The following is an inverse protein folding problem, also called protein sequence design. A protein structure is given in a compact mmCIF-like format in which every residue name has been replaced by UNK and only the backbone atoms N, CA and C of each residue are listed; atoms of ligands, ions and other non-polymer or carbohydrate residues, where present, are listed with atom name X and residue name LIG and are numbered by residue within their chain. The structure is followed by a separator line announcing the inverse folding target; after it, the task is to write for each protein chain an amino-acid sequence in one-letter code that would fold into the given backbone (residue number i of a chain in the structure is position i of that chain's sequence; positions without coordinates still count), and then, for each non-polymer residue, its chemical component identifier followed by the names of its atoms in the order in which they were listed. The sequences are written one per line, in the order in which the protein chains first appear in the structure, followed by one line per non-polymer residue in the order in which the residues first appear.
data_IF_153227558674
#
_entry.id   IF_153227558674
#
_cell.length_a   1.000
_cell.length_b   1.000
_cell.length_c   1.000
_cell.angle_alpha   90.00
_cell.angle_beta   90.00
_cell.angle_gamma   90.00
#
_symmetry.space_group_name_H-M   'P 1'
#
loop_
_entity.id
_entity.type
_entity.pdbx_description
1 polymer ?
#
# COMPACT_ATOMS: atom_id res chain seq x y z
N UNK A 1 -17.82 -7.73 -14.05
CA UNK A 1 -17.98 -6.96 -13.01
C UNK A 1 -17.12 -7.64 -11.86
N UNK A 2 -15.87 -7.66 -11.99
CA UNK A 2 -15.13 -8.03 -10.61
C UNK A 2 -15.25 -6.87 -9.29
N UNK A 3 -16.11 -7.05 -7.97
CA UNK A 3 -16.06 -6.40 -7.46
C UNK A 3 -15.24 -6.71 -6.81
N UNK A 4 -14.54 -5.37 -6.55
CA UNK A 4 -12.94 -5.24 -5.99
C UNK A 4 -13.90 -5.29 -4.45
N UNK A 5 -13.25 -6.38 -3.47
CA UNK A 5 -13.46 -6.40 -1.92
C UNK A 5 -12.84 -5.60 -1.97
N UNK A 6 -13.04 -4.18 -1.46
CA UNK A 6 -12.43 -3.30 -1.06
C UNK A 6 -12.01 -3.58 0.68
N UNK A 7 -10.83 -3.49 0.46
CA UNK A 7 -10.42 -3.77 2.33
C UNK A 7 -11.70 -3.47 3.27
N UNK A 8 -11.88 -3.43 4.69
CA UNK A 8 -12.84 -3.72 5.20
C UNK A 8 -12.14 -1.75 5.92
N UNK A 9 -12.48 -1.19 4.91
CA UNK A 9 -11.87 0.27 5.43
C UNK A 9 -13.06 1.04 6.15
N UNK A 10 -14.35 0.60 5.89
CA UNK A 10 -15.23 1.15 6.67
C UNK A 10 -15.04 0.55 8.17
N UNK A 11 -13.91 -0.31 8.53
CA UNK A 11 -14.04 -0.38 9.86
C UNK A 11 -12.64 0.02 10.87
N UNK A 12 -12.16 1.36 9.62
CA UNK A 12 -11.53 2.16 10.19
C UNK A 12 -11.32 3.28 10.92
N UNK A 13 -11.44 3.58 12.11
CA UNK A 13 -11.93 4.74 12.51
C UNK A 13 -11.71 5.73 12.15
N UNK A 14 -13.05 7.21 12.09
CA UNK A 14 -12.99 8.22 11.18
C UNK A 14 -12.96 7.82 9.76
N UNK A 15 -12.77 6.88 8.97
CA UNK A 15 -12.72 7.00 7.92
C UNK A 15 -14.53 6.94 7.09
N UNK A 16 -15.42 6.88 8.37
CA UNK A 16 -16.77 6.96 8.07
C UNK A 16 -17.41 8.12 7.88
N UNK A 17 -16.36 9.57 8.83
CA UNK A 17 -16.85 10.88 8.44
C UNK A 17 -16.42 11.39 7.04
N UNK A 18 -15.82 10.57 6.57
CA UNK A 18 -15.44 10.93 4.94
C UNK A 18 -16.96 10.69 3.58
N UNK A 19 -17.32 11.57 2.85
CA UNK A 19 -18.20 11.34 2.07
C UNK A 19 -18.22 10.38 1.30
N UNK A 20 -19.25 9.40 0.69
CA UNK A 20 -19.22 8.40 -0.17
C UNK A 20 -18.17 8.28 -1.37
N UNK A 21 -18.21 10.03 -1.98
CA UNK A 21 -17.51 10.25 -3.32
C UNK A 21 -16.19 9.93 -3.52
N UNK A 22 -15.73 10.70 -2.34
CA UNK A 22 -14.39 10.87 -2.02
C UNK A 22 -13.65 9.79 -1.50
N UNK A 23 -14.18 8.98 -0.69
CA UNK A 23 -14.11 7.47 -0.39
C UNK A 23 -13.79 6.58 -1.43
N UNK A 24 -14.81 6.81 -2.45
CA UNK A 24 -14.95 6.01 -3.11
C UNK A 24 -13.79 6.61 -4.47
N UNK A 25 -13.17 7.66 -4.70
CA UNK A 25 -12.41 7.86 -4.96
C UNK A 25 -11.12 7.15 -4.66
N UNK A 26 -10.52 7.92 -3.54
CA UNK A 26 -9.38 7.58 -2.63
C UNK A 26 -9.41 6.01 -2.87
N UNK A 27 -10.37 4.77 -2.69
CA UNK A 27 -10.41 3.58 -2.89
C UNK A 27 -9.68 2.96 -4.71
N UNK A 28 -9.97 3.97 -5.38
CA UNK A 28 -9.60 3.79 -6.66
C UNK A 28 -8.08 3.41 -6.51
N UNK A 29 -7.59 4.69 -6.52
CA UNK A 29 -6.34 5.14 -6.37
C UNK A 29 -5.52 4.42 -5.50
N UNK A 30 -5.85 3.83 -4.58
CA UNK A 30 -5.13 3.52 -3.47
C UNK A 30 -5.06 1.52 -3.23
N UNK A 31 -5.78 1.39 -4.36
CA UNK A 31 -5.97 -0.38 -3.76
C UNK A 31 -4.64 -0.79 -4.63
N UNK A 32 -4.01 -0.47 -5.09
CA UNK A 32 -2.80 -1.24 -5.75
C UNK A 32 -1.68 -0.99 -4.73
N UNK A 33 -1.46 0.33 -3.59
CA UNK A 33 -0.36 0.54 -2.71
C UNK A 33 -0.86 0.03 -1.38
N UNK A 34 -2.28 -0.74 -1.20
CA UNK A 34 -2.58 -1.48 -0.42
C UNK A 34 -2.28 -2.57 -0.29
N UNK A 35 -2.21 -3.57 -1.68
CA UNK A 35 -1.71 -4.83 -1.87
C UNK A 35 -0.01 -4.73 -2.08
N UNK A 36 0.54 -3.92 -2.29
CA UNK A 36 1.84 -3.57 -2.92
C UNK A 36 2.14 -4.00 -0.51
N UNK A 37 1.62 -2.81 0.00
CA UNK A 37 2.25 -3.37 1.53
C UNK A 37 1.71 -4.49 2.12
N UNK A 38 0.67 -4.82 1.88
CA UNK A 38 0.05 -6.17 2.55
C UNK A 38 0.95 -7.80 1.91
N UNK A 39 1.41 -7.39 0.90
CA UNK A 39 1.92 -8.68 0.36
C UNK A 39 3.32 -7.91 0.39
N UNK A 40 4.02 -7.28 0.86
CA UNK A 40 5.29 -7.27 0.31
C UNK A 40 6.33 -8.40 1.64
N UNK A 41 5.61 -8.23 2.71
CA UNK A 41 6.32 -9.88 3.30
C UNK A 41 6.46 -10.92 2.64
N UNK A 42 5.83 -11.04 1.14
CA UNK A 42 5.90 -12.08 0.74
C UNK A 42 6.95 -12.16 -0.57
N UNK A 43 7.40 -10.92 -0.54
CA UNK A 43 8.51 -10.63 -1.28
C UNK A 43 10.07 -10.70 -0.86
N UNK A 44 10.33 -11.90 -0.88
CA UNK A 44 11.69 -12.23 0.22
C UNK A 44 12.60 -13.41 -1.39
N UNK A 45 14.06 -13.18 -0.83
CA UNK A 45 14.79 -13.83 -1.64
C UNK A 45 14.97 -13.85 -3.04
N UNK A 46 14.76 -12.42 -3.81
CA UNK A 46 13.95 -12.17 -4.59
C UNK A 46 12.83 -13.15 -5.55
N UNK A 47 12.13 -13.45 -4.93
CA UNK A 47 10.73 -14.48 -5.41
C UNK A 47 9.34 -14.01 -4.93
N UNK A 48 8.28 -14.29 -4.99
CA UNK A 48 7.18 -13.64 -4.71
C UNK A 48 6.56 -15.05 -4.47
N UNK A 49 5.78 -15.14 -2.63
CA UNK A 49 5.45 -16.53 -2.34
C UNK A 49 3.99 -15.99 -2.10
N UNK A 50 3.21 -14.87 -2.62
CA UNK A 50 2.22 -15.13 -2.67
C UNK A 50 0.89 -16.27 -3.86
N UNK A 51 0.03 -16.34 -3.02
CA UNK A 51 -0.64 -18.15 -3.80
C UNK A 51 -2.25 -17.14 -3.87
N UNK A 52 -2.20 -16.96 -4.99
CA UNK A 52 -3.84 -16.42 -5.11
C UNK A 52 -4.80 -17.37 -4.66
N UNK A 53 -6.48 -17.52 -4.25
CA UNK A 53 -7.07 -18.18 -4.25
C UNK A 53 -7.20 -18.99 -5.15
N UNK A 54 -6.99 -19.00 -6.53
CA UNK A 54 -6.76 -20.36 -7.55
C UNK A 54 -5.56 -20.93 -7.33
N UNK A 55 -4.93 -21.08 -6.15
CA UNK A 55 -3.97 -21.54 -5.89
C UNK A 55 -2.41 -21.35 -6.47
N UNK A 56 -2.44 -20.28 -7.88
CA UNK A 56 -1.69 -20.10 -8.61
C UNK A 56 -0.61 -19.35 -7.80
N UNK A 57 0.75 -19.52 -8.12
CA UNK A 57 1.78 -18.98 -6.94
C UNK A 57 1.97 -17.68 -8.13
N UNK A 58 2.36 -16.58 -7.39
CA UNK A 58 2.73 -15.16 -8.49
C UNK A 58 3.88 -15.26 -8.60
N UNK A 59 5.00 -15.83 -8.81
CA UNK A 59 6.19 -16.29 -9.03
C UNK A 59 7.14 -14.86 -9.49
N UNK A 60 7.62 -14.50 -9.40
CA UNK A 60 8.78 -13.50 -10.22
C UNK A 60 8.96 -13.21 -11.70
N UNK A 61 8.86 -14.32 -12.03
CA UNK A 61 9.06 -15.38 -13.56
C UNK A 61 7.45 -14.73 -14.18
N UNK A 62 6.07 -15.12 -13.65
CA UNK A 62 4.81 -14.65 -14.12
C UNK A 62 4.27 -12.74 -13.34
N UNK A 63 5.24 -12.33 -12.71
CA UNK A 63 4.87 -11.02 -12.75
C UNK A 63 5.70 -10.57 -13.64
N UNK A 64 6.69 -10.97 -14.58
CA UNK A 64 7.40 -9.97 -15.24
C UNK A 64 6.50 -10.62 -16.80
N UNK A 65 6.08 -11.65 -16.75
CA UNK A 65 5.09 -12.33 -18.49
C UNK A 65 3.83 -11.18 -18.21
N UNK A 66 3.95 -11.20 -16.97
CA UNK A 66 1.89 -9.71 -16.99
C UNK A 66 2.44 -8.71 -16.90
N UNK A 67 3.57 -8.22 -16.42
CA UNK A 67 3.42 -6.93 -15.93
C UNK A 67 4.89 -6.21 -16.84
N UNK A 68 5.46 -7.15 -17.50
CA UNK A 68 6.83 -6.69 -17.87
C UNK A 68 8.29 -6.66 -16.70
N UNK A 69 9.24 -6.02 -17.12
CA UNK A 69 10.37 -6.54 -16.37
C UNK A 69 10.39 -5.35 -15.54
N UNK A 70 10.09 -4.25 -16.16
CA UNK A 70 10.64 -3.00 -15.44
C UNK A 70 9.64 -2.67 -14.29
N UNK A 71 8.01 -2.90 -14.42
CA UNK A 71 7.09 -2.70 -13.33
C UNK A 71 7.46 -3.91 -12.24
N UNK A 72 7.91 -5.08 -12.82
CA UNK A 72 8.51 -6.35 -11.84
C UNK A 72 9.89 -6.41 -10.91
N UNK A 73 10.55 -5.22 -11.22
CA UNK A 73 11.78 -4.61 -10.89
C UNK A 73 11.70 -3.96 -9.84
N UNK A 74 10.52 -3.03 -9.82
CA UNK A 74 9.93 -1.75 -8.77
C UNK A 74 9.33 -2.45 -7.93
N UNK A 75 8.59 -3.13 -8.24
CA UNK A 75 7.54 -4.00 -6.79
C UNK A 75 8.67 -4.98 -6.11
N UNK A 76 9.54 -5.82 -6.88
CA UNK A 76 10.69 -6.22 -5.57
C UNK A 76 11.66 -5.17 -4.87
N UNK A 77 11.79 -4.25 -5.83
CA UNK A 77 12.67 -3.18 -5.16
C UNK A 77 12.18 -2.65 -3.79
N UNK A 78 10.76 -2.26 -3.58
CA UNK A 78 9.88 -1.84 -2.78
C UNK A 78 9.68 -2.86 -1.83
N UNK A 79 9.48 -3.98 -2.37
CA UNK A 79 9.61 -5.32 -1.14
C UNK A 79 10.33 -5.24 -0.22
N UNK A 80 11.75 -5.47 -1.27
CA UNK A 80 12.80 -5.74 -0.38
C UNK A 80 13.16 -4.90 0.63
N UNK A 81 13.01 -3.19 0.33
CA UNK A 81 13.58 -2.18 0.92
C UNK A 81 12.55 -1.85 2.37
N UNK A 82 10.62 -2.11 1.76
CA UNK A 82 9.71 -2.27 2.53
C UNK A 82 10.04 -3.18 4.09
N UNK A 83 10.73 -4.72 3.42
CA UNK A 83 11.06 -5.69 4.60
C UNK A 83 12.11 -5.11 5.54
N UNK A 84 13.50 -4.48 4.70
CA UNK A 84 14.51 -4.02 5.83
C UNK A 84 13.98 -3.02 6.39
N UNK A 85 12.91 -2.26 6.80
CA UNK A 85 12.30 -1.53 7.80
C UNK A 85 12.20 -2.52 8.68
N UNK A 86 11.60 -3.57 8.59
CA UNK A 86 11.49 -4.86 10.22
C UNK A 86 10.24 -4.22 10.46
N UNK A 87 9.06 -3.65 9.91
CA UNK A 87 7.88 -3.02 10.71
C UNK A 87 7.39 -4.07 11.58
N UNK A 88 6.98 -3.87 12.50
CA UNK A 88 5.98 -4.92 13.86
C UNK A 88 4.45 -4.59 13.32
N UNK A 89 3.79 -5.90 13.56
CA UNK A 89 2.29 -5.47 12.69
C UNK A 89 2.07 -4.42 13.21
N UNK A 90 2.04 -4.13 14.52
CA UNK A 90 0.75 -3.10 14.66
C UNK A 90 1.61 -1.48 14.19
N UNK A 91 2.44 -1.57 13.33
CA UNK A 91 3.37 -0.21 12.72
C UNK A 91 3.03 -0.33 11.46
N UNK A 92 2.57 -2.24 10.92
CA UNK A 92 2.26 -1.76 9.65
C UNK A 92 0.75 -2.16 9.41
N UNK A 93 -0.06 -2.37 10.44
CA UNK A 93 -1.71 -2.01 10.36
C UNK A 93 -2.01 -0.62 10.25
N UNK A 94 -0.91 0.03 11.48
CA UNK A 94 -1.05 1.85 11.47
C UNK A 94 -1.02 2.14 9.11
N UNK A 95 0.05 1.12 8.63
CA UNK A 95 0.25 1.80 7.10
C UNK A 95 -1.22 2.23 5.92
N UNK A 96 -2.23 0.98 6.58
CA UNK A 96 -3.28 1.03 5.77
C UNK A 96 -4.21 2.42 6.09
N UNK A 97 -4.43 2.57 7.01
CA UNK A 97 -5.13 3.70 7.07
C UNK A 97 -4.69 5.28 6.14
N UNK A 98 -3.33 5.66 6.74
CA UNK A 98 -2.24 6.38 6.48
C UNK A 98 -2.01 6.65 4.82
N UNK A 99 -2.60 5.33 4.11
CA UNK A 99 -2.43 5.09 2.67
C UNK A 99 -3.42 5.50 2.07
N UNK A 100 -5.07 5.18 2.44
CA UNK A 100 -5.68 5.33 2.18
C UNK A 100 -6.44 7.09 2.40
N UNK A 101 -5.54 7.70 3.18
CA UNK A 101 -6.11 8.75 3.24
C UNK A 101 -5.05 9.77 3.17
N UNK A 102 -4.35 9.31 1.84
CA UNK A 102 -3.53 10.31 1.30
C UNK A 102 -4.13 11.31 0.53
N UNK A 103 -3.67 12.92 0.56
CA UNK A 103 -4.51 14.17 0.16
C UNK A 103 -4.24 13.26 -1.24
N UNK A 104 -5.28 14.26 -1.98
CA UNK A 104 -5.02 14.34 -3.37
C UNK A 104 -6.32 15.52 -3.94
N UNK A 105 -6.16 16.14 -4.75
CA UNK A 105 -6.53 17.62 -5.49
C UNK A 105 -7.85 17.62 -6.04
N UNK A 106 -8.08 16.10 -6.45
CA UNK A 106 -9.61 15.47 -6.21
C UNK A 106 -10.70 15.55 -5.65
N UNK A 107 -10.05 15.68 -4.71
CA UNK A 107 -11.04 15.43 -3.41
C UNK A 107 -11.80 16.55 -2.95
N UNK A 108 -12.74 16.66 -2.36
CA UNK A 108 -13.81 17.44 -1.74
C UNK A 108 -13.48 18.11 -0.35
N UNK A 109 -13.13 16.97 0.49
CA UNK A 109 -13.35 16.90 1.86
C UNK A 109 -11.82 16.64 2.35
N UNK A 110 -11.07 17.82 1.86
CA UNK A 110 -9.20 17.34 2.14
C UNK A 110 -9.38 17.59 3.62
N UNK A 111 -10.26 18.71 4.57
CA UNK A 111 -9.58 18.95 5.62
C UNK A 111 -9.80 17.34 6.53
N UNK A 112 -10.87 16.69 6.73
CA UNK A 112 -11.18 15.34 7.25
C UNK A 112 -10.39 14.66 7.44
N UNK A 113 -9.83 14.42 5.50
CA UNK A 113 -9.01 13.77 5.28
C UNK A 113 -8.05 13.29 5.81
N UNK A 114 -7.07 14.71 5.78
CA UNK A 114 -5.90 14.96 6.12
C UNK A 114 -5.76 15.07 7.73
N UNK A 115 -7.11 15.60 8.70
CA UNK A 115 -7.00 15.60 9.35
C UNK A 115 -7.42 13.86 10.66
N UNK A 116 -7.95 12.79 9.64
CA UNK A 116 -7.62 11.82 9.66
C UNK A 116 -6.42 10.74 9.52
N UNK A 117 -5.45 11.27 8.94
CA UNK A 117 -4.35 10.90 8.28
C UNK A 117 -3.46 11.54 9.27
N UNK A 118 -2.99 12.94 9.73
CA UNK A 118 -2.38 12.92 10.67
C UNK A 118 -2.89 12.04 12.06
N UNK A 119 -3.39 12.02 12.14
CA UNK A 119 -4.01 11.05 13.56
C UNK A 119 -2.53 10.02 13.42
N UNK A 120 -3.44 8.85 12.25
CA UNK A 120 -2.63 7.93 12.21
C UNK A 120 -1.00 7.58 11.96
N UNK A 121 -1.06 9.27 11.34
CA UNK A 121 1.00 9.05 11.42
C UNK A 121 1.58 9.24 12.36
N UNK A 122 0.54 10.07 13.47
CA UNK A 122 1.00 10.66 14.97
C UNK A 122 1.11 8.98 15.71
N UNK A 123 0.05 8.50 15.60
CA UNK A 123 -0.31 6.86 16.02
C UNK A 123 0.94 6.09 15.73
N UNK A 124 1.00 6.56 14.58
CA UNK A 124 2.27 5.24 14.10
C UNK A 124 3.96 5.59 14.75
N UNK A 125 4.34 7.05 14.49
CA UNK A 125 5.44 7.83 15.23
C UNK A 125 5.57 7.26 16.49
N UNK A 126 4.66 7.44 17.47
CA UNK A 126 4.15 6.81 18.80
C UNK A 126 4.48 5.67 18.60
N UNK A 127 4.23 4.79 18.33
CA UNK A 127 4.26 3.12 18.58
C UNK A 127 5.48 2.67 18.22
N UNK A 128 6.39 3.33 16.92
CA UNK A 128 7.75 3.02 16.91
C UNK A 128 8.42 3.83 17.93
N UNK A 129 8.44 5.30 18.44
CA UNK A 129 8.95 5.27 20.30
C UNK A 129 8.88 4.45 20.97
N UNK A 130 7.51 3.22 20.74
CA UNK A 130 7.58 2.79 21.94
C UNK A 130 8.36 1.45 22.27
N UNK A 131 8.51 0.64 20.50
CA UNK A 131 9.43 0.15 20.28
C UNK A 131 11.15 -0.30 20.28
N UNK A 132 11.66 1.06 19.91
CA UNK A 132 12.47 1.43 19.71
C UNK A 132 13.20 2.63 20.20
N UNK A 133 14.24 3.69 20.17
CA UNK A 133 14.58 4.93 21.18
C UNK A 133 14.33 5.82 20.12
N UNK A 134 14.15 6.96 20.45
CA UNK A 134 13.29 7.91 19.77
C UNK A 134 14.35 8.16 18.72
N UNK A 135 15.48 8.04 18.41
CA UNK A 135 16.69 8.37 17.32
C UNK A 135 16.53 7.81 16.31
N UNK A 136 16.09 5.94 16.24
CA UNK A 136 15.99 5.10 16.03
C UNK A 136 14.34 5.19 15.07
N UNK A 137 13.41 5.48 15.97
CA UNK A 137 12.16 5.64 15.24
C UNK A 137 12.05 7.03 14.48
N UNK A 138 12.62 8.41 14.96
CA UNK A 138 12.63 9.22 13.65
C UNK A 138 13.52 8.70 12.35
N UNK A 139 14.24 8.02 12.15
CA UNK A 139 15.40 7.26 11.08
C UNK A 139 14.19 6.49 10.47
N UNK A 140 13.86 5.52 10.76
CA UNK A 140 13.01 4.72 10.36
C UNK A 140 11.57 5.54 10.36
N UNK A 141 10.76 6.33 10.67
CA UNK A 141 9.81 6.94 10.25
C UNK A 141 10.18 7.91 8.53
N UNK A 142 11.59 8.30 8.50
CA UNK A 142 12.05 9.03 7.42
C UNK A 142 12.12 7.88 5.79
N UNK A 143 12.90 6.62 6.61
CA UNK A 143 13.15 6.10 5.28
C UNK A 143 11.80 5.29 5.26
N UNK A 144 10.78 5.28 6.26
CA UNK A 144 9.25 4.51 5.45
C UNK A 144 9.00 5.04 4.85
N UNK A 145 8.87 7.25 4.56
CA UNK A 145 8.60 7.76 3.41
C UNK A 145 9.07 7.56 2.30
N UNK A 146 10.20 7.40 2.21
CA UNK A 146 11.41 7.14 1.49
C UNK A 146 10.86 6.01 0.72
N UNK A 147 10.62 5.33 1.47
CA UNK A 147 10.29 3.89 0.74
C UNK A 147 9.01 3.63 0.15
N UNK A 148 7.64 4.59 0.76
CA UNK A 148 6.43 4.38 -0.11
C UNK A 148 6.04 5.39 -0.87
N UNK A 149 7.49 6.19 -1.47
CA UNK A 149 7.43 7.02 -2.79
C UNK A 149 7.52 6.34 -4.03
N UNK A 150 8.63 5.11 -3.36
CA UNK A 150 8.22 3.57 -4.76
C UNK A 150 6.85 3.26 -5.08
N UNK A 151 6.18 3.85 -4.50
CA UNK A 151 4.45 3.10 -5.09
C UNK A 151 4.35 4.37 -5.83
N UNK A 152 4.85 5.42 -6.24
CA UNK A 152 4.16 6.22 -7.47
C UNK A 152 4.49 6.00 -8.37
N UNK A 153 5.63 5.81 -9.04
CA UNK A 153 5.92 5.12 -10.42
C UNK A 153 5.20 3.68 -10.44
N UNK A 154 5.35 2.80 -9.29
CA UNK A 154 3.93 1.48 -9.51
C UNK A 154 2.57 2.32 -10.00
N UNK A 155 2.00 3.11 -9.61
CA UNK A 155 0.50 3.23 -9.86
C UNK A 155 0.35 4.21 -11.17
N UNK A 156 1.46 5.12 -11.53
CA UNK A 156 1.57 5.63 -13.05
C UNK A 156 1.72 4.28 -14.03
N UNK A 157 2.34 3.71 -14.20
CA UNK A 157 1.93 2.27 -14.39
C UNK A 157 1.04 1.38 -14.97
N UNK A 158 0.29 1.41 -13.31
CA UNK A 158 -0.98 0.64 -13.37
C UNK A 158 -2.00 1.47 -13.87
N UNK A 159 -2.18 3.17 -13.91
CA UNK A 159 -2.82 3.90 -15.12
C UNK A 159 -2.91 4.02 -15.81
N UNK A 160 -1.65 4.22 -16.86
CA UNK A 160 -1.14 3.87 -18.41
C UNK A 160 -2.02 2.09 -18.58
N UNK A 161 -1.60 1.58 -18.28
CA UNK A 161 -2.14 -0.10 -18.28
C UNK A 161 -3.71 0.07 -18.17
N UNK A 162 -4.50 0.92 -18.04
CA UNK A 162 -5.94 0.62 -17.51
C UNK A 162 -6.23 -0.52 -16.82
N UNK A 163 -5.40 -0.03 -15.45
CA UNK A 163 -5.61 -1.07 -14.12
C UNK A 163 -5.63 -2.60 -15.11
N UNK A 164 -5.61 -3.28 -16.33
CA UNK A 164 -5.30 -4.45 -16.96
C UNK A 164 -4.89 -5.73 -16.33
N UNK A 165 -3.49 -5.04 -15.00
CA UNK A 165 -2.73 -6.11 -14.57
C UNK A 165 -3.58 -6.67 -13.38
N UNK A 166 -4.69 -5.95 -12.63
CA UNK A 166 -5.31 -6.69 -11.55
C UNK A 166 -6.02 -8.18 -11.99
N UNK A 167 -6.45 -8.14 -12.85
CA UNK A 167 -7.31 -9.18 -13.34
C UNK A 167 -6.88 -10.17 -13.74
N UNK A 168 -6.23 -11.73 -12.97
CA UNK A 168 -5.97 -12.82 -13.76
C UNK A 168 -7.09 -13.17 -15.08
N UNK A 169 -6.64 -13.20 -16.23
CA UNK A 169 -6.98 -13.67 -17.21
C UNK A 169 -7.53 -15.36 -16.68
N UNK A 170 -8.33 -15.93 -16.77
CA UNK A 170 -9.04 -17.02 -16.87
C UNK A 170 -9.13 -17.46 -18.21
N UNK A 171 -8.08 -18.47 -18.46
CA UNK A 171 -8.23 -18.79 -19.62
C UNK A 171 -9.19 -20.40 -18.77
#
# INVERSE_FOLDING_TARGET
MITYQYPKCTQIPGVNEINREDFHKMMLHRVNDYYQIKYACLLMNNECYAIYPNGVQYSRRRMTQLYGTEMTNIIFEFGNKFNELKLNNQEHALLFPINVCNEDETLEDQETIRSIRVCYLYALYTQMCTTRKKEDAEILFEQLSTVLELLKPLNAMYEESNGNFLVPKTD
#
